data_IF_918270000723
#
_entry.id   IF_918270000723
#
_cell.length_a   1.000
_cell.length_b   1.000
_cell.length_c   1.000
_cell.angle_alpha   90.00
_cell.angle_beta   90.00
_cell.angle_gamma   90.00
#
_symmetry.space_group_name_H-M   'P 1'
#
loop_
_entity.id
_entity.type
_entity.pdbx_description
1 polymer ?
#
# COMPACT_ATOMS: atom_id res chain seq x y z
N UNK A 1 3.94 14.48 -23.03
CA UNK A 1 3.08 14.05 -22.06
C UNK A 1 3.27 13.78 -20.62
N UNK A 2 2.24 14.47 -19.94
CA UNK A 2 2.34 15.44 -19.19
C UNK A 2 2.10 14.07 -17.36
N UNK A 3 3.12 13.55 -17.00
CA UNK A 3 3.05 12.28 -16.23
C UNK A 3 2.60 12.93 -14.98
N UNK A 4 1.82 14.01 -14.68
CA UNK A 4 1.40 14.69 -13.77
C UNK A 4 0.10 14.33 -13.53
N UNK A 5 -0.77 14.04 -14.55
CA UNK A 5 -1.91 13.99 -14.65
C UNK A 5 -2.66 12.12 -14.50
N UNK A 6 -1.40 11.82 -14.97
CA UNK A 6 -1.02 9.85 -14.11
C UNK A 6 -1.60 10.29 -12.45
N UNK A 7 -1.01 10.85 -11.85
CA UNK A 7 -1.27 10.96 -10.34
C UNK A 7 -2.62 11.14 -9.89
N UNK A 8 -2.86 12.31 -10.55
CA UNK A 8 -4.34 12.26 -10.21
C UNK A 8 -5.55 11.69 -10.20
N UNK A 9 -5.22 10.77 -11.78
CA UNK A 9 -6.09 9.72 -11.22
C UNK A 9 -6.22 8.25 -10.64
N UNK A 10 -4.79 8.16 -9.81
CA UNK A 10 -4.84 7.03 -9.40
C UNK A 10 -5.67 7.67 -7.68
N UNK A 11 -5.41 9.00 -7.23
CA UNK A 11 -5.87 9.37 -6.63
C UNK A 11 -7.83 9.07 -5.96
N UNK A 12 -8.25 8.91 -7.35
CA UNK A 12 -9.74 8.73 -7.78
C UNK A 12 -10.46 7.41 -7.08
N UNK A 13 -9.46 6.05 -7.18
CA UNK A 13 -10.06 4.67 -6.59
C UNK A 13 -9.17 4.54 -5.10
N UNK A 14 -8.46 5.44 -4.66
CA UNK A 14 -7.92 5.31 -2.91
C UNK A 14 -6.19 4.60 -3.14
N UNK A 15 -6.34 4.41 -4.71
CA UNK A 15 -4.81 3.74 -4.50
C UNK A 15 -4.94 2.48 -4.48
N UNK A 16 -5.72 2.06 -5.11
CA UNK A 16 -5.87 0.53 -6.17
C UNK A 16 -5.40 0.58 -7.43
N UNK A 17 -5.39 -0.28 -7.76
CA UNK A 17 -4.71 -0.95 -8.98
C UNK A 17 -5.92 -1.81 -9.79
N UNK A 18 -7.18 -1.37 -10.26
CA UNK A 18 -8.22 -2.24 -10.22
C UNK A 18 -7.61 -2.92 -11.92
N UNK A 19 -7.95 -4.51 -12.07
CA UNK A 19 -8.48 -5.33 -13.54
C UNK A 19 -9.86 -5.17 -13.52
N UNK A 20 -10.51 -5.41 -14.82
CA UNK A 20 -11.64 -5.88 -14.96
C UNK A 20 -12.03 -7.38 -15.07
N UNK A 21 -12.25 -8.11 -14.59
CA UNK A 21 -12.31 -9.51 -14.51
C UNK A 21 -14.01 -10.19 -14.61
N UNK A 22 -14.42 -11.17 -14.95
CA UNK A 22 -15.23 -11.95 -14.53
C UNK A 22 -15.66 -13.02 -13.80
N UNK A 23 -16.67 -13.71 -13.09
CA UNK A 23 -16.25 -14.53 -11.70
C UNK A 23 -17.19 -15.77 -12.89
N UNK A 24 -16.97 -16.79 -12.47
CA UNK A 24 -18.09 -17.83 -12.94
C UNK A 24 -18.26 -19.02 -11.80
N UNK A 25 -16.81 -18.61 -10.48
CA UNK A 25 -17.03 -19.30 -9.14
C UNK A 25 -17.51 -18.76 -8.44
N UNK A 26 -18.16 -19.26 -7.11
CA UNK A 26 -18.96 -18.23 -5.74
C UNK A 26 -18.09 -17.13 -5.54
N UNK A 27 -18.25 -16.06 -5.76
CA UNK A 27 -17.34 -14.97 -5.59
C UNK A 27 -18.24 -13.57 -5.01
N UNK A 28 -18.03 -12.88 -3.94
CA UNK A 28 -19.18 -11.99 -3.53
C UNK A 28 -18.42 -10.47 -3.51
N UNK A 29 -18.99 -9.54 -3.83
CA UNK A 29 -18.66 -7.84 -3.88
C UNK A 29 -18.44 -7.73 -2.30
N UNK A 30 -17.16 -6.82 -1.99
CA UNK A 30 -16.95 -6.75 -0.92
C UNK A 30 -17.20 -5.44 -0.35
N UNK A 31 -18.02 -4.38 -1.09
CA UNK A 31 -18.92 -3.40 -0.84
C UNK A 31 -20.31 -3.72 -0.24
N UNK A 32 -20.53 -4.01 -1.14
CA UNK A 32 -22.37 -4.25 -1.10
C UNK A 32 -22.94 -6.09 -0.65
N UNK A 33 -21.92 -6.75 -0.81
CA UNK A 33 -22.07 -7.97 -0.44
C UNK A 33 -22.96 -9.01 -1.07
N UNK A 34 -23.32 -8.50 -1.95
CA UNK A 34 -23.78 -9.48 -3.36
C UNK A 34 -23.05 -10.46 -4.07
N UNK A 35 -23.78 -11.39 -4.63
CA UNK A 35 -22.55 -12.04 -6.10
C UNK A 35 -22.26 -11.54 -6.73
N UNK A 36 -20.88 -11.73 -7.66
CA UNK A 36 -19.98 -11.21 -8.59
C UNK A 36 -19.94 -11.64 -9.58
N UNK A 37 -21.08 -13.53 -9.30
CA UNK A 37 -20.86 -14.37 -10.00
C UNK A 37 -22.29 -14.71 -10.74
N UNK A 38 -21.81 -15.39 -12.38
CA UNK A 38 -22.89 -16.38 -12.83
C UNK A 38 -22.95 -16.95 -13.77
N UNK A 39 -23.42 -17.54 -13.93
CA UNK A 39 -22.98 -18.92 -14.49
C UNK A 39 -23.18 -19.10 -16.08
N UNK A 40 -23.59 -18.11 -16.65
CA UNK A 40 -23.88 -17.75 -18.55
C UNK A 40 -23.20 -16.77 -19.10
N UNK A 41 -23.37 -15.32 -18.03
CA UNK A 41 -22.81 -13.91 -18.55
C UNK A 41 -22.72 -13.62 -16.87
N UNK A 42 -21.51 -13.47 -16.41
CA UNK A 42 -21.40 -13.25 -15.16
C UNK A 42 -21.25 -11.70 -14.95
N UNK A 43 -21.13 -10.51 -14.40
CA UNK A 43 -21.33 -9.07 -14.43
C UNK A 43 -19.82 -8.65 -14.58
N UNK A 44 -20.00 -7.94 -15.47
CA UNK A 44 -17.99 -7.40 -15.12
C UNK A 44 -18.19 -6.74 -13.64
N UNK A 45 -16.40 -7.23 -13.36
CA UNK A 45 -16.00 -6.86 -11.82
C UNK A 45 -14.67 -5.74 -11.98
N UNK A 46 -14.04 -5.78 -10.96
CA UNK A 46 -13.24 -5.08 -10.68
C UNK A 46 -12.50 -5.66 -9.45
N UNK A 47 -11.40 -6.54 -9.99
CA UNK A 47 -10.13 -6.87 -8.35
C UNK A 47 -8.72 -5.82 -8.60
N UNK A 48 -8.61 -5.58 -7.61
CA UNK A 48 -6.88 -4.71 -7.37
C UNK A 48 -6.26 -5.73 -7.44
N UNK A 49 -5.72 -5.60 -8.24
CA UNK A 49 -4.07 -6.54 -8.20
C UNK A 49 -2.81 -6.72 -7.09
N UNK A 50 -3.34 -5.56 -6.31
CA UNK A 50 -2.67 -5.43 -5.08
C UNK A 50 -2.99 -6.01 -3.72
N UNK A 51 -4.29 -6.15 -3.59
CA UNK A 51 -4.77 -6.66 -2.36
C UNK A 51 -6.27 -7.03 -2.42
N UNK A 52 -6.59 -7.61 -3.99
CA UNK A 52 -7.45 -8.11 -4.19
C UNK A 52 -8.84 -7.88 -3.68
N UNK A 53 -9.35 -6.65 -3.47
CA UNK A 53 -10.63 -6.39 -3.24
C UNK A 53 -11.63 -6.14 -4.21
N UNK A 54 -12.14 -6.72 -4.40
CA UNK A 54 -13.28 -7.15 -5.43
C UNK A 54 -14.61 -6.33 -5.53
N UNK A 55 -14.88 -5.76 -6.78
CA UNK A 55 -16.62 -4.55 -6.71
C UNK A 55 -16.81 -4.76 -7.79
N UNK A 56 -18.48 -5.01 -8.30
CA UNK A 56 -18.72 -4.45 -9.59
C UNK A 56 -18.08 -3.30 -10.31
N UNK A 57 -18.51 -3.17 -11.19
CA UNK A 57 -17.46 -2.13 -12.08
C UNK A 57 -18.69 -0.96 -12.42
N UNK A 58 -20.03 -1.50 -11.63
CA UNK A 58 -20.50 0.19 -11.01
C UNK A 58 -20.10 0.71 -10.38
N UNK A 59 -19.89 0.01 -9.42
CA UNK A 59 -19.39 0.66 -7.81
C UNK A 59 -18.39 1.84 -8.28
N UNK A 60 -17.78 1.72 -9.39
CA UNK A 60 -16.34 2.63 -9.52
C UNK A 60 -16.97 4.41 -9.72
N UNK A 61 -17.78 4.19 -10.11
CA UNK A 61 -18.82 5.33 -10.96
C UNK A 61 -20.31 5.86 -9.74
N UNK A 62 -20.27 4.85 -8.86
CA UNK A 62 -21.16 5.30 -7.89
C UNK A 62 -20.67 6.31 -6.77
N UNK A 63 -21.65 7.64 -6.49
CA UNK A 63 -21.28 8.58 -5.66
C UNK A 63 -21.20 7.63 -4.40
N UNK A 64 -22.45 6.93 -4.35
CA UNK A 64 -23.15 6.36 -3.18
C UNK A 64 -22.40 5.43 -2.33
N UNK A 65 -21.04 4.89 -2.72
CA UNK A 65 -20.57 4.06 -2.43
C UNK A 65 -19.27 4.22 -1.79
N UNK A 66 -18.54 4.82 -0.62
CA UNK A 66 -17.38 4.72 -0.58
C UNK A 66 -16.12 3.36 -0.96
N UNK A 67 -15.29 3.58 -1.90
CA UNK A 67 -14.55 2.26 -1.96
C UNK A 67 -13.15 2.64 -1.24
N UNK A 68 -12.77 1.90 -0.29
CA UNK A 68 -12.19 1.61 0.94
C UNK A 68 -10.38 2.09 0.67
N UNK A 69 -9.51 3.00 0.80
CA UNK A 69 -8.11 2.70 1.10
C UNK A 69 -7.10 1.67 0.31
N UNK A 70 -6.75 1.31 -0.57
CA UNK A 70 -5.95 0.14 -0.61
C UNK A 70 -5.13 -0.26 0.23
N UNK A 71 -4.80 -1.28 0.66
CA UNK A 71 -4.27 -1.95 2.11
C UNK A 71 -2.66 -1.93 1.56
N UNK A 72 -2.72 -2.07 0.28
CA UNK A 72 -0.68 -2.48 -0.31
C UNK A 72 -0.41 -1.24 -0.01
N UNK A 73 0.62 -1.17 0.68
CA UNK A 73 1.79 0.06 0.78
C UNK A 73 2.72 -0.26 0.18
N UNK A 74 3.02 0.53 -1.02
CA UNK A 74 3.99 0.44 -2.05
C UNK A 74 5.25 0.69 -1.40
N UNK A 75 6.38 -0.32 -1.15
CA UNK A 75 7.36 0.09 -0.74
C UNK A 75 8.00 -1.13 0.66
N UNK A 76 7.37 -2.11 0.77
CA UNK A 76 7.93 -2.85 1.61
C UNK A 76 8.09 -4.52 0.71
N UNK A 77 6.97 -4.82 0.14
CA UNK A 77 7.51 -6.32 -0.61
C UNK A 77 8.39 -6.15 -1.63
N UNK A 78 8.83 -4.43 -2.84
CA UNK A 78 9.85 -4.50 -3.76
C UNK A 78 10.85 -4.48 -2.88
N UNK A 79 11.41 -4.11 -1.64
CA UNK A 79 12.48 -4.24 -0.87
C UNK A 79 12.22 -5.42 0.03
N UNK A 80 11.98 -6.52 -0.65
CA UNK A 80 12.52 -8.00 -0.14
C UNK A 80 14.27 -7.54 -0.29
N UNK A 81 14.73 -7.27 0.23
CA UNK A 81 16.33 -7.08 0.39
C UNK A 81 16.89 -7.76 -0.03
N UNK A 82 17.47 -8.36 -1.13
CA UNK A 82 18.91 -9.87 -1.57
C UNK A 82 19.59 -9.53 -0.61
N UNK A 83 19.98 -9.56 0.56
CA UNK A 83 20.38 -9.15 1.62
C UNK A 83 21.51 -10.39 1.58
N UNK A 84 22.36 -10.82 1.27
CA UNK A 84 23.26 -12.40 1.65
C UNK A 84 22.98 -13.39 2.63
N UNK A 85 22.59 -12.45 3.73
CA UNK A 85 22.73 -12.47 5.14
C UNK A 85 21.37 -12.13 6.05
N UNK A 86 21.14 -13.29 7.07
CA UNK A 86 19.71 -12.68 8.03
C UNK A 86 20.68 -11.17 8.74
N UNK A 87 21.60 -11.02 8.88
CA UNK A 87 22.40 -9.60 10.06
C UNK A 87 22.42 -8.84 9.18
N UNK A 88 22.74 -8.61 7.93
CA UNK A 88 22.35 -7.81 6.56
C UNK A 88 21.13 -7.24 6.69
N UNK A 89 20.36 -8.20 6.31
CA UNK A 89 18.65 -8.03 5.89
C UNK A 89 18.05 -7.08 7.44
N UNK A 90 18.45 -7.50 8.49
CA UNK A 90 18.13 -7.11 10.01
C UNK A 90 19.16 -5.53 10.00
N UNK A 91 20.18 -4.93 9.05
CA UNK A 91 20.48 -4.19 9.67
C UNK A 91 19.91 -2.92 8.71
N UNK A 92 19.73 -3.47 7.15
CA UNK A 92 18.88 -2.44 6.46
C UNK A 92 17.38 -2.51 6.74
N UNK A 93 16.48 -3.10 7.43
CA UNK A 93 15.35 -3.49 7.87
C UNK A 93 15.58 -2.23 8.68
N UNK A 94 16.61 -2.23 9.90
CA UNK A 94 16.39 -0.76 10.87
C UNK A 94 16.85 0.38 10.28
N UNK A 95 17.70 0.38 9.44
CA UNK A 95 17.99 1.75 8.81
C UNK A 95 16.77 2.38 7.82
N UNK A 96 15.86 1.68 7.38
CA UNK A 96 14.92 1.73 6.84
C UNK A 96 13.72 1.72 7.76
N UNK A 97 13.36 1.60 8.58
CA UNK A 97 12.76 2.14 9.57
C UNK A 97 13.22 3.05 10.13
N UNK A 98 14.68 3.52 10.02
CA UNK A 98 15.04 5.17 10.86
C UNK A 98 14.56 5.66 9.86
N UNK A 99 14.53 5.80 8.50
CA UNK A 99 14.59 6.92 7.25
C UNK A 99 12.83 7.13 7.41
N UNK A 100 12.31 5.93 7.28
CA UNK A 100 10.71 6.27 7.75
C UNK A 100 10.36 7.40 9.21
N UNK A 101 10.99 7.07 10.46
CA UNK A 101 10.56 7.74 11.44
C UNK A 101 10.94 9.19 10.76
N UNK A 102 11.84 9.23 10.17
CA UNK A 102 12.74 11.16 9.90
C UNK A 102 11.67 11.50 9.04
N UNK A 103 10.74 10.68 7.64
CA UNK A 103 10.21 11.37 6.76
C UNK A 103 8.69 11.49 7.44
N UNK A 104 8.47 10.77 8.84
CA UNK A 104 7.10 10.84 9.37
C UNK A 104 7.40 12.67 10.22
N UNK A 105 8.45 12.67 10.72
CA UNK A 105 8.89 14.31 10.94
C UNK A 105 9.27 13.79 12.27
N UNK A 106 9.49 12.58 13.03
CA UNK A 106 10.01 12.17 14.50
C UNK A 106 11.43 12.51 14.02
N UNK A 107 11.97 14.16 14.53
CA UNK A 107 13.24 14.29 14.86
C UNK A 107 14.21 13.51 16.14
N UNK A 108 15.00 12.65 15.53
CA UNK A 108 15.93 11.93 16.78
C UNK A 108 16.37 12.73 17.71
N UNK A 109 16.22 12.70 18.93
CA UNK A 109 17.16 13.52 19.83
C UNK A 109 18.48 13.03 19.86
N UNK A 110 19.53 14.21 19.25
CA UNK A 110 20.79 13.85 19.50
C UNK A 110 21.07 13.41 20.85
N UNK A 111 21.66 12.06 21.25
CA UNK A 111 22.50 12.39 22.60
C UNK A 111 23.30 12.81 22.31
N UNK A 112 23.36 14.55 23.36
CA UNK A 112 24.30 15.17 23.79
C UNK A 112 25.58 14.36 24.36
N UNK A 113 26.67 13.63 24.01
CA UNK A 113 28.01 13.41 25.00
C UNK A 113 28.33 14.43 25.36
N UNK A 114 28.01 14.05 26.90
CA UNK A 114 28.70 14.95 28.07
C UNK A 114 30.41 14.35 28.07
N UNK A 115 30.97 16.13 27.63
CA UNK A 115 32.28 16.14 27.87
C UNK A 115 32.68 16.48 29.23
N UNK A 116 32.85 15.13 29.97
CA UNK A 116 33.47 15.14 31.47
C UNK A 116 35.05 16.02 31.25
N UNK A 117 35.06 17.28 31.95
CA UNK A 117 36.75 17.74 32.25
C UNK A 117 37.11 16.98 33.08
N UNK A 118 38.72 16.26 33.23
CA UNK A 118 39.05 16.03 34.10
C UNK A 118 40.27 17.12 34.33
N UNK A 119 40.49 17.77 35.54
CA UNK A 119 42.04 18.43 35.70
C UNK A 119 42.71 17.84 36.18
N UNK A 120 43.83 18.93 35.78
CA UNK A 120 45.23 18.03 36.20
C UNK A 120 45.83 18.34 37.72
N UNK A 121 46.22 18.06 38.22
CA UNK A 121 46.86 17.95 39.45
C UNK A 121 48.18 18.76 39.50
#
# INVERSE_FOLDING_TARGET
HNSFEDHQERDRWNRHDFQELTYHVATTCDLCMKKLSATLRPPPALECKNCHLKIHKDHVHSSTLEIPVCKFKTGVRQMLLMADSESLCQQWVKSLMMIKKISEGVRPLKSSLSRHSTMQT
#
